data_IF_642674417823
#
_entry.id   IF_642674417823
#
_cell.length_a   1.000
_cell.length_b   1.000
_cell.length_c   1.000
_cell.angle_alpha   90.00
_cell.angle_beta   90.00
_cell.angle_gamma   90.00
#
_symmetry.space_group_name_H-M   'P 1'
#
loop_
_entity.id
_entity.type
_entity.pdbx_description
1 polymer ?
#
# COMPACT_ATOMS: atom_id res chain seq x y z
N UNK A 1 -2.13 2.13 17.48
CA UNK A 1 -1.49 1.83 16.24
C UNK A 1 -0.89 3.40 15.87
N UNK A 2 0.60 3.02 15.22
CA UNK A 2 1.11 4.68 14.95
C UNK A 2 0.41 5.48 13.85
N UNK A 3 -0.09 6.15 14.44
CA UNK A 3 -0.38 7.66 13.57
C UNK A 3 0.65 8.25 13.13
N UNK A 4 1.06 8.13 11.83
CA UNK A 4 2.39 8.41 11.04
C UNK A 4 1.81 10.23 11.02
N UNK A 5 2.16 10.79 11.30
CA UNK A 5 1.43 12.26 11.34
C UNK A 5 3.00 13.27 10.45
N UNK A 6 2.19 14.15 9.47
CA UNK A 6 3.57 15.11 9.12
C UNK A 6 2.80 16.43 9.48
N UNK A 7 4.51 17.18 10.15
CA UNK A 7 4.12 18.52 10.47
C UNK A 7 3.86 19.52 9.17
N UNK A 8 2.54 19.91 9.31
CA UNK A 8 2.94 21.32 8.40
C UNK A 8 2.70 22.45 8.97
N UNK A 9 3.55 23.53 7.91
CA UNK A 9 3.16 24.66 8.42
C UNK A 9 2.38 25.40 7.17
N UNK A 10 1.20 26.54 7.89
CA UNK A 10 1.13 27.44 6.78
C UNK A 10 1.62 28.99 7.38
N UNK A 11 1.86 29.66 5.95
CA UNK A 11 2.36 30.94 6.42
C UNK A 11 1.00 31.97 5.92
N UNK A 12 -0.13 32.87 6.81
CA UNK A 12 -1.30 33.40 5.91
C UNK A 12 -0.37 34.94 6.85
N UNK A 13 -0.11 36.05 6.54
CA UNK A 13 -0.15 36.88 6.89
C UNK A 13 0.60 37.49 8.52
N UNK A 14 1.71 37.54 8.31
CA UNK A 14 2.55 37.61 9.59
C UNK A 14 2.17 37.11 10.80
N UNK A 15 1.13 35.63 10.41
CA UNK A 15 1.56 34.07 11.66
C UNK A 15 1.93 33.42 11.38
N UNK A 16 2.73 32.49 11.30
CA UNK A 16 3.12 31.33 11.63
C UNK A 16 2.43 30.15 12.31
N UNK A 17 1.61 29.15 11.79
CA UNK A 17 0.58 28.26 12.26
C UNK A 17 1.33 26.96 11.78
N UNK A 18 1.50 26.37 13.09
CA UNK A 18 2.18 24.72 12.81
C UNK A 18 0.93 23.83 13.25
N UNK A 19 0.99 23.25 12.19
CA UNK A 19 -0.25 21.42 12.53
C UNK A 19 0.57 20.29 12.41
N UNK A 20 0.14 18.99 13.06
CA UNK A 20 0.14 18.03 12.53
C UNK A 20 -1.22 17.40 11.70
N UNK A 21 -1.18 17.29 10.85
CA UNK A 21 -2.05 16.35 9.30
C UNK A 21 -1.68 15.31 9.22
N UNK A 22 -2.37 13.83 8.73
CA UNK A 22 -2.90 12.71 8.04
C UNK A 22 -1.32 12.85 7.10
N UNK A 23 0.04 11.48 7.30
CA UNK A 23 0.66 11.90 6.44
C UNK A 23 1.07 11.21 5.41
N UNK A 24 -0.24 9.75 5.01
CA UNK A 24 -1.09 9.31 3.90
C UNK A 24 -1.52 10.64 3.03
N UNK A 25 -3.01 10.75 3.42
CA UNK A 25 -4.18 11.35 3.14
C UNK A 25 -3.66 12.68 2.79
N UNK A 26 -3.52 13.20 2.17
CA UNK A 26 -4.07 14.75 1.28
C UNK A 26 -4.99 15.73 1.48
N UNK A 27 -6.34 14.97 1.93
CA UNK A 27 -7.74 14.82 1.61
C UNK A 27 -8.37 15.04 3.39
N UNK A 28 -8.36 15.82 3.57
CA UNK A 28 -9.62 15.93 5.01
C UNK A 28 -10.61 14.67 4.74
N UNK A 29 -11.17 15.07 3.93
CA UNK A 29 -12.62 13.70 3.49
C UNK A 29 -11.65 12.34 3.85
N UNK A 30 -10.90 11.81 3.46
CA UNK A 30 -10.32 10.57 3.16
C UNK A 30 -9.43 10.31 5.08
N UNK A 31 -8.73 11.19 5.60
CA UNK A 31 -8.02 11.38 6.90
C UNK A 31 -8.74 13.10 7.76
N UNK A 32 -9.70 12.38 8.59
CA UNK A 32 -9.75 14.23 9.11
C UNK A 32 -8.78 14.61 10.24
N UNK A 33 -7.85 13.75 10.49
CA UNK A 33 -6.70 13.66 10.98
C UNK A 33 -6.17 15.31 11.17
N UNK A 34 -6.30 16.06 11.83
CA UNK A 34 -5.47 17.79 11.97
C UNK A 34 -5.89 17.89 13.62
N UNK A 35 -4.18 18.49 14.08
CA UNK A 35 -3.87 18.76 15.21
C UNK A 35 -2.80 20.12 15.02
N UNK A 36 -3.72 21.63 15.25
CA UNK A 36 -3.25 22.51 15.62
C UNK A 36 -2.26 23.07 16.65
N UNK A 37 -0.72 23.38 16.82
CA UNK A 37 0.09 23.57 17.77
C UNK A 37 -0.14 24.76 17.46
N UNK A 38 -0.96 25.35 19.11
CA UNK A 38 -0.65 26.74 19.56
C UNK A 38 -0.25 26.95 20.92
N UNK A 39 1.08 27.86 21.23
CA UNK A 39 1.74 27.48 22.05
C UNK A 39 1.53 27.78 23.63
N UNK A 40 0.59 27.68 24.18
CA UNK A 40 -0.25 27.41 25.43
C UNK A 40 -0.91 26.33 26.06
N UNK A 41 -1.46 25.38 25.23
CA UNK A 41 -2.11 24.24 26.37
C UNK A 41 -2.88 23.12 25.25
N UNK A 42 -2.03 21.93 24.99
CA UNK A 42 -2.14 20.87 24.31
C UNK A 42 -3.68 20.65 25.37
N UNK A 43 -4.82 20.98 25.65
CA UNK A 43 -6.09 20.97 26.57
C UNK A 43 -5.92 18.95 26.30
N UNK A 44 -5.97 18.96 27.82
CA UNK A 44 -6.34 17.64 28.08
C UNK A 44 -7.61 16.28 27.25
N UNK A 45 -8.55 17.49 26.81
CA UNK A 45 -9.68 16.92 26.29
C UNK A 45 -9.43 16.37 25.07
N UNK A 46 -7.98 16.80 24.51
CA UNK A 46 -7.92 16.39 22.72
C UNK A 46 -7.15 15.07 22.85
N UNK A 47 -6.39 14.18 24.16
CA UNK A 47 -5.78 13.19 24.07
C UNK A 47 -7.18 11.88 24.58
N UNK A 48 -7.99 12.41 25.02
CA UNK A 48 -9.76 11.32 25.29
C UNK A 48 -9.86 11.52 24.45
N UNK A 49 -10.24 12.18 23.01
CA UNK A 49 -11.04 11.61 21.56
C UNK A 49 -9.77 10.85 20.65
N UNK A 50 -8.36 10.80 20.63
CA UNK A 50 -7.59 9.75 20.83
C UNK A 50 -8.11 7.94 20.95
N UNK A 51 -8.63 7.91 21.92
CA UNK A 51 -9.16 6.71 22.20
C UNK A 51 -9.97 6.49 21.43
N UNK A 52 -11.09 7.51 21.26
CA UNK A 52 -12.17 6.87 20.60
C UNK A 52 -12.69 7.40 19.07
N UNK A 53 -11.59 6.98 18.76
CA UNK A 53 -11.29 6.99 17.31
C UNK A 53 -11.31 5.11 16.81
N UNK A 54 -12.55 4.58 16.36
CA UNK A 54 -11.99 3.18 16.05
C UNK A 54 -11.19 3.03 14.94
N UNK A 55 -9.91 2.87 15.77
CA UNK A 55 -9.13 1.96 15.03
C UNK A 55 -9.58 0.72 14.46
N UNK A 56 -9.98 0.85 13.55
CA UNK A 56 -10.23 -0.16 13.01
C UNK A 56 -8.96 -0.86 12.66
N UNK A 57 -8.32 -1.90 14.04
CA UNK A 57 -7.29 -2.68 13.74
C UNK A 57 -7.81 -4.09 12.96
N UNK A 58 -8.00 -3.49 12.05
CA UNK A 58 -7.54 -4.78 10.99
C UNK A 58 -5.90 -5.46 11.45
N UNK A 59 -6.14 -6.64 11.79
CA UNK A 59 -4.93 -7.29 12.33
C UNK A 59 -4.57 -7.83 10.70
N UNK A 60 -3.25 -6.65 10.48
CA UNK A 60 -2.44 -6.80 9.48
C UNK A 60 -1.37 -8.00 9.63
N UNK A 61 -2.15 -9.30 8.90
CA UNK A 61 -1.34 -10.19 9.02
C UNK A 61 -0.39 -10.66 7.84
N UNK A 62 0.79 -10.06 8.56
CA UNK A 62 1.78 -10.39 6.74
C UNK A 62 1.90 -11.38 6.27
N UNK A 63 1.55 -11.78 4.86
CA UNK A 63 1.96 -13.22 3.98
C UNK A 63 0.52 -14.09 4.22
N UNK A 64 -0.59 -13.68 4.47
CA UNK A 64 -1.81 -14.56 4.44
C UNK A 64 -2.17 -14.65 3.48
N UNK A 65 -1.58 -14.72 1.95
CA UNK A 65 -1.76 -14.78 0.63
C UNK A 65 -0.73 -15.74 0.47
N UNK A 66 0.55 -15.82 0.51
CA UNK A 66 1.20 -16.59 0.59
C UNK A 66 1.03 -17.63 1.09
N UNK A 67 0.59 -17.87 2.42
CA UNK A 67 0.50 -19.02 3.25
C UNK A 67 -0.83 -19.90 2.45
N UNK A 68 -1.61 -19.48 1.86
CA UNK A 68 -2.50 -19.49 1.40
C UNK A 68 -2.45 -20.55 0.14
N UNK A 69 -1.45 -20.03 -0.81
CA UNK A 69 -0.51 -20.58 -1.96
C UNK A 69 -0.29 -21.44 -1.52
N UNK A 70 0.98 -21.60 -0.77
CA UNK A 70 1.41 -23.00 -0.13
C UNK A 70 0.73 -23.85 0.35
N UNK A 71 -0.87 -23.45 0.78
CA UNK A 71 -1.29 -24.34 1.78
C UNK A 71 -2.00 -25.51 0.01
N UNK A 72 -2.71 -24.69 -0.26
CA UNK A 72 -2.92 -25.11 -1.76
C UNK A 72 -2.34 -25.38 -2.27
N UNK A 73 -1.13 -25.54 -2.90
CA UNK A 73 -0.15 -26.03 -3.83
C UNK A 73 0.11 -27.51 -2.62
N UNK A 74 0.04 -27.38 -1.67
CA UNK A 74 0.77 -28.91 -0.80
C UNK A 74 -0.81 -29.95 -0.91
N UNK A 75 -1.93 -29.39 -1.12
CA UNK A 75 -3.22 -29.85 -1.41
C UNK A 75 -3.03 -30.61 -2.63
N UNK A 76 -1.86 -29.85 -3.63
CA UNK A 76 -2.24 -30.14 -4.83
C UNK A 76 -3.52 -29.79 -5.78
N UNK A 77 -4.08 -28.43 -5.00
CA UNK A 77 -5.59 -27.82 -5.59
C UNK A 77 -4.98 -26.92 -6.67
N UNK A 78 -5.88 -26.64 -7.73
CA UNK A 78 -5.80 -25.51 -8.81
C UNK A 78 -6.21 -24.16 -8.08
N UNK A 79 -5.34 -23.36 -8.54
CA UNK A 79 -5.07 -21.99 -7.48
C UNK A 79 -5.80 -20.61 -8.74
N UNK A 80 -6.80 -20.28 -7.88
CA UNK A 80 -7.31 -19.14 -8.49
C UNK A 80 -7.47 -17.47 -7.58
N UNK A 81 -7.29 -16.65 -8.54
CA UNK A 81 -7.46 -15.01 -7.82
C UNK A 81 -8.62 -14.37 -8.17
N UNK A 82 -9.47 -14.15 -6.62
CA UNK A 82 -10.61 -13.18 -6.82
C UNK A 82 -10.02 -11.78 -6.85
N UNK A 83 -10.11 -11.12 -7.61
CA UNK A 83 -9.92 -9.71 -7.61
C UNK A 83 -10.86 -8.76 -6.47
N UNK A 84 -12.48 -9.47 -6.90
CA UNK A 84 -12.81 -8.86 -5.78
C UNK A 84 -12.78 -8.90 -4.42
N UNK A 85 -12.49 -10.42 -3.88
CA UNK A 85 -11.77 -10.57 -2.77
C UNK A 85 -10.37 -9.78 -2.52
N UNK A 86 -9.75 -9.68 -3.41
CA UNK A 86 -8.23 -9.57 -3.28
C UNK A 86 -7.44 -10.50 -2.76
N UNK A 87 -7.84 -12.03 -3.10
CA UNK A 87 -7.13 -13.06 -2.15
C UNK A 87 -7.31 -14.65 -3.42
N UNK A 88 -6.87 -15.75 -3.10
CA UNK A 88 -6.57 -17.04 -3.82
C UNK A 88 -7.51 -17.82 -3.27
N UNK A 89 -8.19 -18.63 -3.72
CA UNK A 89 -9.14 -19.62 -3.99
C UNK A 89 -8.84 -20.70 -4.65
N UNK A 90 -9.24 -22.14 -4.21
CA UNK A 90 -9.79 -23.20 -4.91
C UNK A 90 -11.71 -22.80 -5.18
N UNK A 91 -11.49 -23.96 -6.10
CA UNK A 91 -12.88 -24.28 -6.47
C UNK A 91 -13.74 -24.54 -5.31
N UNK A 92 -15.05 -24.74 -5.31
CA UNK A 92 -15.44 -23.86 -6.30
C UNK A 92 -16.10 -22.29 -4.99
N UNK A 93 -15.40 -20.92 -5.53
CA UNK A 93 -15.96 -19.54 -4.88
C UNK A 93 -17.19 -18.90 -6.23
N UNK A 94 -17.64 -17.74 -5.22
CA UNK A 94 -18.72 -17.32 -5.66
C UNK A 94 -18.78 -16.11 -6.61
N UNK A 95 -17.25 -15.11 -6.62
CA UNK A 95 -17.49 -14.34 -7.49
C UNK A 95 -16.85 -14.53 -8.40
N UNK A 96 -16.40 -14.08 -9.52
CA UNK A 96 -15.30 -14.10 -10.84
C UNK A 96 -14.45 -14.38 -10.21
N UNK A 97 -13.44 -15.49 -11.04
CA UNK A 97 -12.33 -15.77 -10.48
C UNK A 97 -11.20 -15.67 -12.25
N UNK A 98 -9.81 -15.72 -12.01
CA UNK A 98 -8.95 -15.94 -12.99
C UNK A 98 -7.91 -17.02 -12.56
N UNK A 99 -7.77 -17.81 -13.89
CA UNK A 99 -7.23 -19.40 -13.48
C UNK A 99 -7.57 -20.77 -14.23
N UNK A 100 -7.05 -21.60 -14.00
CA UNK A 100 -5.62 -21.70 -12.84
C UNK A 100 -4.44 -21.17 -13.11
N UNK A 101 -3.70 -20.78 -12.16
CA UNK A 101 -2.55 -19.54 -12.05
C UNK A 101 -1.62 -20.58 -11.49
N UNK A 102 -0.73 -20.34 -12.27
CA UNK A 102 0.79 -20.69 -12.14
C UNK A 102 1.35 -19.83 -11.44
N UNK A 103 2.49 -20.50 -10.29
CA UNK A 103 3.33 -20.01 -9.44
C UNK A 103 3.91 -18.38 -9.99
N UNK A 104 4.36 -18.66 -11.17
CA UNK A 104 4.99 -17.40 -11.82
C UNK A 104 3.86 -15.90 -11.92
N UNK A 105 2.85 -16.44 -12.30
CA UNK A 105 1.49 -16.00 -12.78
C UNK A 105 1.58 -14.99 -11.33
N UNK A 106 1.48 -15.80 -10.32
CA UNK A 106 1.19 -15.08 -8.63
C UNK A 106 2.79 -14.42 -8.65
N UNK A 107 3.95 -13.99 -9.10
CA UNK A 107 4.96 -13.62 -8.76
C UNK A 107 5.09 -12.18 -9.46
N UNK A 108 3.96 -11.93 -10.32
CA UNK A 108 4.19 -10.62 -10.80
C UNK A 108 1.95 -10.20 -10.62
N UNK A 109 2.03 -9.70 -9.44
CA UNK A 109 0.72 -9.17 -8.85
C UNK A 109 0.24 -8.10 -10.13
N UNK A 110 1.12 -7.25 -10.33
CA UNK A 110 0.67 -5.98 -11.74
C UNK A 110 -0.20 -7.00 -12.73
N UNK A 111 0.01 -7.93 -12.75
CA UNK A 111 -0.91 -8.42 -14.15
C UNK A 111 -2.44 -9.39 -13.41
N UNK A 112 -2.32 -9.09 -12.21
CA UNK A 112 -3.34 -9.61 -11.57
C UNK A 112 -4.54 -8.82 -11.51
N UNK A 113 -4.19 -7.37 -11.38
CA UNK A 113 -5.05 -6.47 -11.06
C UNK A 113 -4.65 -5.27 -11.56
N UNK A 114 -5.56 -4.27 -12.01
CA UNK A 114 -5.22 -3.21 -12.48
C UNK A 114 -4.68 -1.90 -11.79
N UNK A 115 -4.11 -1.32 -12.14
CA UNK A 115 -3.49 0.08 -11.29
C UNK A 115 -4.24 1.21 -10.19
N UNK A 116 -4.61 0.95 -9.39
CA UNK A 116 -5.56 1.71 -8.58
C UNK A 116 -5.51 3.61 -9.06
N UNK A 117 -5.54 3.56 -9.97
CA UNK A 117 -5.23 5.39 -10.93
C UNK A 117 -6.43 6.54 -10.01
N UNK A 118 -6.20 6.53 -8.72
CA UNK A 118 -6.88 8.23 -8.50
C UNK A 118 -6.18 9.39 -8.35
N UNK A 119 -6.60 10.11 -8.27
CA UNK A 119 -6.09 11.48 -7.57
C UNK A 119 -6.10 11.73 -6.58
N UNK A 120 -5.00 10.43 -5.74
CA UNK A 120 -5.18 10.89 -3.96
C UNK A 120 -4.11 10.35 -3.69
N UNK A 121 -3.64 10.17 -2.64
CA UNK A 121 -2.67 8.91 -1.78
C UNK A 121 -2.53 7.92 -2.18
N UNK A 122 -3.19 7.10 -2.67
CA UNK A 122 -3.20 5.37 -3.18
C UNK A 122 -3.04 5.84 -4.40
N UNK A 123 -2.63 6.73 -5.30
CA UNK A 123 -2.39 6.21 -6.91
C UNK A 123 -1.10 5.37 -7.08
N UNK A 124 -1.52 4.65 -7.90
CA UNK A 124 -0.63 3.32 -8.25
C UNK A 124 -0.36 3.59 -9.83
N UNK A 125 0.55 3.96 -10.29
CA UNK A 125 1.35 3.85 -11.63
C UNK A 125 2.30 3.07 -11.89
N UNK A 126 1.37 2.11 -12.97
CA UNK A 126 2.37 0.86 -13.42
C UNK A 126 3.67 1.90 -14.31
N UNK A 127 5.05 0.89 -14.18
CA UNK A 127 5.91 1.86 -15.03
C UNK A 127 5.57 0.79 -16.39
N UNK A 128 5.65 1.37 -17.93
CA UNK A 128 5.55 0.73 -19.25
C UNK A 128 6.77 0.04 -19.16
N UNK A 129 7.05 -1.51 -20.40
CA UNK A 129 7.91 -2.04 -20.14
C UNK A 129 9.19 -1.39 -20.67
N UNK A 130 9.31 -0.69 -21.57
CA UNK A 130 10.14 0.58 -21.84
C UNK A 130 10.86 1.13 -20.58
N UNK A 131 10.07 1.69 -20.23
CA UNK A 131 10.64 2.68 -18.70
C UNK A 131 11.13 1.84 -17.92
N UNK A 132 10.65 -0.04 -17.60
CA UNK A 132 11.18 -0.70 -16.72
C UNK A 132 12.37 -1.49 -17.11
N UNK A 133 12.17 -1.51 -18.95
CA UNK A 133 14.12 -1.80 -19.17
C UNK A 133 15.01 -1.28 -19.26
N UNK A 134 15.07 0.37 -19.48
CA UNK A 134 15.82 1.28 -18.69
C UNK A 134 15.81 1.64 -17.21
N UNK A 135 15.03 1.33 -17.11
CA UNK A 135 15.53 1.31 -15.23
C UNK A 135 16.46 -0.27 -14.84
N UNK A 136 16.16 -0.86 -15.03
CA UNK A 136 16.39 -2.52 -14.84
C UNK A 136 17.88 -2.22 -15.54
N UNK A 137 17.87 -1.83 -16.85
CA UNK A 137 19.52 -1.80 -17.44
C UNK A 137 20.52 -0.87 -16.92
N UNK A 138 19.47 0.36 -16.08
CA UNK A 138 20.86 0.80 -15.50
C UNK A 138 21.17 0.37 -13.72
N UNK A 139 20.50 -0.24 -13.40
CA UNK A 139 20.63 -0.99 -12.01
C UNK A 139 21.99 -2.12 -11.80
N UNK A 140 21.49 -2.66 -12.78
CA UNK A 140 22.39 -3.88 -13.44
C UNK A 140 24.25 -3.77 -13.99
N UNK A 141 23.77 -2.50 -14.57
CA UNK A 141 25.43 -1.41 -14.89
C UNK A 141 25.72 -1.39 -13.63
N UNK A 142 25.24 -0.66 -12.95
CA UNK A 142 25.76 -0.04 -11.89
C UNK A 142 26.34 -1.21 -10.76
N UNK A 143 26.02 -2.75 -10.62
CA UNK A 143 26.83 -3.52 -10.48
C UNK A 143 26.92 -3.68 -8.68
N UNK A 144 24.99 -3.38 -8.42
CA UNK A 144 24.69 -2.99 -6.86
C UNK A 144 24.23 -4.58 -6.74
N UNK A 145 24.69 -5.04 -5.83
CA UNK A 145 24.13 -6.21 -4.84
C UNK A 145 22.70 -6.55 -4.46
N UNK A 146 21.89 -5.21 -4.44
CA UNK A 146 20.92 -5.23 -3.76
C UNK A 146 20.08 -4.20 -4.40
N UNK A 147 18.97 -3.99 -4.22
CA UNK A 147 18.06 -2.91 -5.04
C UNK A 147 16.45 -2.47 -3.69
N UNK A 148 16.50 -1.61 -3.29
CA UNK A 148 15.53 -1.45 -2.05
C UNK A 148 14.31 -0.85 -3.36
N UNK A 149 13.31 -1.30 -3.21
CA UNK A 149 12.00 -0.80 -3.90
C UNK A 149 11.05 -0.27 -3.02
N UNK A 150 10.81 1.02 -3.27
CA UNK A 150 9.95 1.82 -2.61
C UNK A 150 8.82 2.59 -3.39
N UNK A 151 7.50 1.54 -3.06
CA UNK A 151 6.35 1.87 -3.79
C UNK A 151 6.25 1.90 -5.46
N UNK A 152 7.52 0.90 -6.07
CA UNK A 152 7.94 0.60 -7.25
C UNK A 152 7.68 -0.55 -7.45
N UNK A 153 6.38 -1.52 -7.45
CA UNK A 153 6.09 -3.09 -7.44
C UNK A 153 6.51 -3.86 -8.69
N UNK A 154 6.44 -2.89 -9.97
CA UNK A 154 6.65 -3.59 -10.88
C UNK A 154 8.04 -3.76 -11.21
N UNK A 155 9.22 -2.93 -10.62
CA UNK A 155 10.39 -3.25 -10.60
C UNK A 155 10.55 -3.52 -9.53
N UNK A 156 10.07 -3.99 -8.47
CA UNK A 156 10.32 -5.43 -7.45
C UNK A 156 10.06 -6.65 -7.75
N UNK A 157 8.93 -6.81 -9.20
CA UNK A 157 8.62 -8.05 -9.51
C UNK A 157 9.68 -8.31 -10.91
N UNK A 158 10.40 -7.71 -11.38
CA UNK A 158 11.33 -7.61 -12.54
C UNK A 158 12.63 -8.22 -11.51
N UNK A 159 13.25 -7.67 -10.34
CA UNK A 159 14.25 -8.47 -9.39
C UNK A 159 13.83 -9.42 -8.90
N UNK A 160 12.51 -9.83 -8.71
CA UNK A 160 12.25 -10.97 -7.97
C UNK A 160 11.55 -12.10 -8.88
N UNK A 161 11.86 -12.02 -9.99
CA UNK A 161 11.41 -13.06 -10.95
C UNK A 161 12.58 -14.07 -10.70
#
# INVERSE_FOLDING_TARGET
>A
GHVYCLNGKIKQDKQQKSFFACAVYRSQKRCPFRLNISCKTISNNLLNNFDSLNVATTSFCYAVIRKKVNLLRAKNEKIYYCATCNDVFSLPHTHPITGPLAISSLRKPSQLFSAHVKNDSESQYWFTDESLTVIVNAVEKSGCDGVLCIGTPTVFEHFQS
#
